data_IF_973786833477
#
_entry.id   IF_973786833477
#
_cell.length_a   1.000
_cell.length_b   1.000
_cell.length_c   1.000
_cell.angle_alpha   90.00
_cell.angle_beta   90.00
_cell.angle_gamma   90.00
#
_symmetry.space_group_name_H-M   'P 1'
#
loop_
_entity.id
_entity.type
_entity.pdbx_description
1 polymer ?
#
# COMPACT_ATOMS: atom_id res chain seq x y z
N UNK A 1 -1.14 6.72 5.94
CA UNK A 1 -0.68 5.26 5.92
C UNK A 1 0.09 4.31 6.51
N UNK A 2 -0.60 3.65 7.67
CA UNK A 2 0.37 2.46 8.27
C UNK A 2 1.01 1.69 8.01
N UNK A 3 2.05 1.49 8.05
CA UNK A 3 2.56 -0.14 7.69
C UNK A 3 1.75 -1.22 8.36
N UNK A 4 1.16 -2.52 7.83
CA UNK A 4 0.53 -2.92 8.39
C UNK A 4 1.18 -4.35 8.03
N UNK A 5 2.55 -4.06 6.68
CA UNK A 5 2.92 -5.89 7.24
C UNK A 5 4.50 -5.29 6.17
N UNK A 6 5.43 -6.22 6.21
CA UNK A 6 6.49 -5.94 5.56
C UNK A 6 6.75 -7.64 4.87
N UNK A 7 6.73 -7.36 3.84
CA UNK A 7 7.18 -9.19 2.94
C UNK A 7 8.35 -8.42 2.07
N UNK A 8 9.28 -9.32 1.80
CA UNK A 8 10.93 -9.45 1.41
C UNK A 8 11.46 -7.56 0.90
N UNK A 9 11.44 -7.37 2.35
CA UNK A 9 11.87 -5.62 2.09
C UNK A 9 10.37 -4.43 2.18
N UNK A 10 9.36 -4.53 1.23
CA UNK A 10 8.38 -3.69 1.15
C UNK A 10 7.48 -3.58 1.63
N UNK A 11 7.60 -2.47 2.15
CA UNK A 11 6.49 -1.75 3.06
C UNK A 11 5.07 -1.94 2.90
N UNK A 12 3.95 -2.85 2.90
CA UNK A 12 2.85 -3.00 2.54
C UNK A 12 2.05 -1.53 3.53
N UNK A 13 1.11 -0.49 2.76
CA UNK A 13 0.54 0.46 3.65
C UNK A 13 -1.16 0.63 3.23
N UNK A 14 -1.78 0.82 4.21
CA UNK A 14 -3.23 1.05 3.63
C UNK A 14 -3.52 2.36 4.73
N UNK A 15 -4.12 3.30 3.75
CA UNK A 15 -5.26 4.62 4.16
C UNK A 15 -6.62 4.36 4.83
N UNK A 16 -6.14 4.59 6.16
CA UNK A 16 -7.17 4.36 6.72
C UNK A 16 -8.50 4.77 6.38
N UNK A 17 -8.33 6.17 5.94
CA UNK A 17 -8.92 7.09 5.22
C UNK A 17 -9.10 6.56 3.76
N UNK A 18 -10.82 5.54 4.29
CA UNK A 18 -11.26 4.95 2.86
C UNK A 18 -11.41 5.72 1.72
N UNK A 19 -10.89 5.80 0.61
CA UNK A 19 -11.37 6.65 -0.27
C UNK A 19 -11.17 5.39 -1.82
N UNK A 20 -12.65 5.71 -2.28
CA UNK A 20 -12.34 4.67 -3.38
C UNK A 20 -11.76 4.99 -4.51
N UNK A 21 -11.36 3.94 -5.80
CA UNK A 21 -10.98 2.80 -5.52
C UNK A 21 -10.28 2.48 -4.78
N UNK A 22 -10.59 1.00 -4.03
CA UNK A 22 -9.80 0.32 -3.04
C UNK A 22 -8.52 0.45 -3.92
N UNK A 23 -7.46 0.80 -2.75
CA UNK A 23 -6.46 0.15 -2.96
C UNK A 23 -4.91 0.39 -1.89
N UNK A 24 -3.93 -0.40 -1.95
CA UNK A 24 -2.86 0.09 -1.08
C UNK A 24 -1.57 0.57 -1.71
N UNK A 25 -0.37 1.02 -0.63
CA UNK A 25 1.16 1.50 -1.29
C UNK A 25 1.78 0.36 -0.59
N UNK A 26 2.88 0.22 -2.04
CA UNK A 26 3.97 -0.58 -1.78
C UNK A 26 4.99 0.04 -1.82
N UNK A 27 6.08 0.19 -0.35
CA UNK A 27 7.46 0.72 -0.70
C UNK A 27 8.18 0.24 -1.02
N UNK A 28 9.48 0.64 -1.41
CA UNK A 28 10.67 -0.34 -1.38
C UNK A 28 11.83 1.17 -1.81
N UNK A 29 12.46 1.32 -0.66
CA UNK A 29 13.31 2.54 -0.72
C UNK A 29 13.18 3.85 -0.66
N UNK A 30 13.02 4.66 -2.31
CA UNK A 30 12.62 5.37 -2.89
C UNK A 30 11.34 5.14 -3.64
N UNK A 31 10.98 4.11 -4.25
CA UNK A 31 10.02 3.43 -5.17
C UNK A 31 8.41 3.69 -4.30
N UNK A 32 7.35 3.63 -4.87
CA UNK A 32 6.44 3.76 -4.85
C UNK A 32 5.36 2.99 -5.62
N UNK A 33 4.42 1.96 -5.27
CA UNK A 33 3.66 1.54 -6.54
C UNK A 33 2.41 1.42 -5.68
N UNK A 34 0.91 2.24 -6.47
CA UNK A 34 -0.20 2.00 -6.22
C UNK A 34 -0.85 0.85 -6.35
N UNK A 35 -1.10 -0.25 -5.88
CA UNK A 35 -2.17 -1.42 -6.62
C UNK A 35 -3.85 -1.77 -6.16
N UNK A 36 -4.52 -1.17 -7.22
CA UNK A 36 -5.82 -1.32 -7.07
C UNK A 36 -6.17 -2.92 -6.88
N UNK A 37 -6.97 -2.85 -5.81
CA UNK A 37 -8.26 -4.19 -5.66
C UNK A 37 -9.21 -4.41 -6.25
N UNK A 38 -9.00 -5.38 -7.73
CA UNK A 38 -10.83 -5.47 -7.84
C UNK A 38 -11.10 -6.25 -7.24
N UNK A 39 -12.81 -5.80 -6.97
CA UNK A 39 -13.99 -6.94 -6.30
C UNK A 39 -14.13 -7.88 -7.07
#
# INVERSE_FOLDING_TARGET
>A
MPTVAMVDGVKIMFYADDHPPPHFHALLAEHAAVIDIDA
#
